data_IF_593211884348
#
_entry.id   IF_593211884348
#
_cell.length_a   1.000
_cell.length_b   1.000
_cell.length_c   1.000
_cell.angle_alpha   90.00
_cell.angle_beta   90.00
_cell.angle_gamma   90.00
#
_symmetry.space_group_name_H-M   'P 1'
#
loop_
_entity.id
_entity.type
_entity.pdbx_description
1 polymer ?
#
# COMPACT_ATOMS: atom_id res chain seq x y z
N UNK A 1 -25.16 14.55 -2.36
CA UNK A 1 -23.49 13.79 -2.15
C UNK A 1 -24.53 12.17 -1.16
N UNK A 2 -23.44 10.88 -1.45
CA UNK A 2 -24.11 9.84 -1.02
C UNK A 2 -24.20 9.64 0.57
N UNK A 3 -25.14 9.17 0.99
CA UNK A 3 -25.62 9.21 2.34
C UNK A 3 -24.30 8.11 2.81
N UNK A 4 -24.19 6.75 2.75
CA UNK A 4 -22.65 6.46 3.22
C UNK A 4 -21.42 7.02 3.74
N UNK A 5 -21.30 8.08 3.09
CA UNK A 5 -19.89 8.55 3.11
C UNK A 5 -20.12 10.07 3.97
N UNK A 6 -21.49 10.27 4.49
CA UNK A 6 -21.73 11.79 5.37
C UNK A 6 -20.97 12.24 6.24
N UNK A 7 -20.75 11.02 7.13
CA UNK A 7 -19.72 10.95 7.89
C UNK A 7 -18.29 11.27 7.91
N UNK A 8 -17.69 11.08 6.75
CA UNK A 8 -16.03 11.93 5.98
C UNK A 8 -16.34 13.00 6.20
N UNK A 9 -17.83 13.64 5.15
CA UNK A 9 -17.52 14.34 4.82
C UNK A 9 -17.91 15.96 6.24
N UNK A 10 -18.28 15.62 6.98
CA UNK A 10 -18.49 16.05 8.08
C UNK A 10 -16.92 16.57 8.44
N UNK A 11 -16.23 15.68 8.23
CA UNK A 11 -14.19 15.90 8.99
C UNK A 11 -13.87 16.94 7.46
N UNK A 12 -13.74 16.06 6.29
CA UNK A 12 -12.86 16.69 5.29
C UNK A 12 -13.95 17.61 4.38
N UNK A 13 -15.08 18.24 4.68
CA UNK A 13 -15.91 19.39 3.85
C UNK A 13 -16.33 19.05 2.63
N UNK A 14 -17.43 19.31 2.12
CA UNK A 14 -17.71 19.46 0.57
C UNK A 14 -16.67 19.24 -0.30
N UNK A 15 -15.66 20.24 -0.82
CA UNK A 15 -14.76 20.26 -1.70
C UNK A 15 -13.88 19.11 -1.38
N UNK A 16 -13.16 18.73 -0.28
CA UNK A 16 -12.58 17.32 -0.40
C UNK A 16 -13.14 16.25 -0.68
N UNK A 17 -14.56 16.18 -0.37
CA UNK A 17 -15.29 15.34 -0.89
C UNK A 17 -14.76 14.74 -2.39
N UNK A 18 -15.38 15.93 -3.09
CA UNK A 18 -15.41 16.27 -4.78
C UNK A 18 -13.73 15.46 -4.99
N UNK A 19 -12.80 16.11 -4.25
CA UNK A 19 -11.08 16.14 -4.50
C UNK A 19 -11.13 14.21 -4.73
N UNK A 20 -11.66 14.23 -3.39
CA UNK A 20 -11.60 12.41 -3.10
C UNK A 20 -12.38 11.36 -3.97
N UNK A 21 -13.19 11.82 -4.71
CA UNK A 21 -14.11 11.32 -5.52
C UNK A 21 -13.44 11.34 -6.90
N UNK A 22 -12.59 12.34 -7.03
CA UNK A 22 -12.23 12.17 -8.55
C UNK A 22 -10.76 11.96 -8.97
N UNK A 23 -10.18 11.83 -8.02
CA UNK A 23 -8.57 11.68 -7.48
C UNK A 23 -8.39 10.27 -7.96
N UNK A 24 -8.03 9.40 -8.69
CA UNK A 24 -7.42 8.17 -9.43
C UNK A 24 -6.33 7.53 -8.73
N UNK A 25 -6.47 6.90 -7.83
CA UNK A 25 -5.30 6.21 -6.95
C UNK A 25 -4.39 5.03 -7.63
N UNK A 26 -3.61 5.03 -7.77
CA UNK A 26 -2.47 3.80 -7.78
C UNK A 26 -2.45 3.18 -6.60
N UNK A 27 -1.98 1.69 -6.41
CA UNK A 27 -2.21 0.90 -4.72
C UNK A 27 -1.42 -0.11 -5.65
N UNK A 28 0.22 -0.15 -5.74
CA UNK A 28 0.91 -1.58 -6.00
C UNK A 28 1.03 -2.20 -4.40
N UNK A 29 1.27 -3.85 -4.81
CA UNK A 29 0.42 -4.97 -3.90
C UNK A 29 -0.55 -4.82 -3.15
N UNK A 30 -1.38 -5.89 -2.88
CA UNK A 30 -2.74 -5.86 -2.51
C UNK A 30 -1.98 -7.23 -1.66
N UNK A 31 -1.04 -7.20 -0.76
CA UNK A 31 -1.02 -8.18 0.55
C UNK A 31 -1.58 -7.30 1.73
N UNK A 32 -1.01 -8.02 2.75
CA UNK A 32 -1.16 -7.32 4.07
C UNK A 32 -1.44 -5.57 4.80
N UNK A 33 -0.88 -4.93 3.87
CA UNK A 33 -0.58 -3.41 3.68
C UNK A 33 -2.33 -3.02 2.98
N UNK A 34 -1.45 -3.13 2.14
CA UNK A 34 -1.97 -2.69 0.66
C UNK A 34 -3.81 -2.65 0.27
N UNK A 35 -4.47 -4.03 0.83
CA UNK A 35 -5.61 -4.39 0.67
C UNK A 35 -6.27 -3.41 2.28
N UNK A 36 -5.54 -2.89 2.65
CA UNK A 36 -6.52 -2.18 3.95
C UNK A 36 -5.95 -0.55 3.48
N UNK A 37 -5.29 -0.52 2.56
CA UNK A 37 -5.16 1.03 2.04
C UNK A 37 -6.56 0.53 1.09
N UNK A 38 -6.30 0.04 0.20
CA UNK A 38 -7.66 0.06 -0.75
C UNK A 38 -9.02 0.21 -0.13
N UNK A 39 -9.33 -0.69 1.57
CA UNK A 39 -10.33 -0.54 2.05
C UNK A 39 -10.88 0.44 3.12
N UNK A 40 -9.44 1.28 3.28
CA UNK A 40 -9.33 2.61 3.64
C UNK A 40 -9.83 3.50 2.61
N UNK A 41 -9.34 3.88 1.58
CA UNK A 41 -10.04 4.99 0.19
C UNK A 41 -11.08 4.37 0.14
N UNK A 42 -11.65 3.07 -0.35
CA UNK A 42 -12.85 3.21 -0.69
C UNK A 42 -14.15 3.89 0.36
N UNK A 43 -13.43 3.26 1.26
CA UNK A 43 -14.20 3.95 2.45
C UNK A 43 -14.83 5.16 3.02
N UNK A 44 -13.98 6.22 2.39
CA UNK A 44 -13.40 7.34 2.01
C UNK A 44 -14.18 8.34 1.13
N UNK A 45 -15.06 7.61 0.10
CA UNK A 45 -15.43 8.44 -0.80
C UNK A 45 -14.14 8.15 -2.25
N UNK A 46 -13.31 7.29 -1.84
CA UNK A 46 -11.88 6.85 -3.36
C UNK A 46 -12.85 6.32 -4.97
N UNK A 47 -12.80 7.59 -5.40
CA UNK A 47 -13.66 7.52 -6.86
C UNK A 47 -12.69 6.65 -8.00
N UNK A 48 -11.50 6.54 -8.45
CA UNK A 48 -10.95 6.13 -9.07
C UNK A 48 -9.39 5.08 -8.67
N UNK A 49 -9.34 3.54 -8.97
CA UNK A 49 -8.58 2.86 -8.38
C UNK A 49 -7.68 2.54 -9.35
N UNK A 50 -6.26 2.52 -9.33
CA UNK A 50 -5.49 1.27 -10.07
C UNK A 50 -5.24 0.18 -9.36
N UNK A 51 -5.49 -1.07 -9.21
CA UNK A 51 -5.10 -2.11 -8.30
C UNK A 51 -3.76 -2.67 -9.12
N UNK A 52 -2.71 -2.84 -8.82
CA UNK A 52 -1.54 -3.54 -9.56
C UNK A 52 -1.05 -4.93 -8.58
N UNK A 53 -1.23 -6.01 -8.86
CA UNK A 53 -0.45 -7.70 -7.79
C UNK A 53 -0.67 -8.68 -9.22
N UNK A 54 0.50 -9.36 -9.15
CA UNK A 54 0.36 -10.40 -10.07
C UNK A 54 -0.13 -11.76 -9.41
N UNK A 55 -0.39 -11.75 -8.37
CA UNK A 55 -0.26 -12.58 -7.35
C UNK A 55 -1.65 -12.94 -7.33
N UNK A 56 -1.60 -14.62 -7.42
CA UNK A 56 -3.27 -15.02 -6.75
C UNK A 56 -3.14 -15.59 -5.34
N UNK A 57 -4.47 -15.18 -4.30
CA UNK A 57 -4.23 -15.59 -2.44
C UNK A 57 -4.23 -16.77 -2.55
N UNK A 58 -3.27 -17.19 -1.20
CA UNK A 58 -2.51 -18.13 -1.09
C UNK A 58 -3.26 -18.53 0.38
N UNK A 59 -3.48 -19.55 0.96
CA UNK A 59 -4.22 -20.27 2.44
C UNK A 59 -3.36 -19.37 3.22
N UNK A 60 -1.80 -18.89 3.46
CA UNK A 60 -0.86 -18.61 4.12
C UNK A 60 -1.48 -16.98 3.69
N UNK A 61 -1.89 -16.52 3.22
CA UNK A 61 -2.35 -15.00 3.15
C UNK A 61 -3.59 -14.58 4.46
N UNK A 62 -4.02 -15.39 4.46
CA UNK A 62 -5.60 -15.51 5.27
C UNK A 62 -5.24 -15.02 6.68
N UNK A 63 -4.24 -15.06 7.53
CA UNK A 63 -3.89 -14.42 8.80
C UNK A 63 -3.74 -13.23 8.52
N UNK A 64 -3.69 -12.08 7.43
CA UNK A 64 -3.36 -10.98 7.45
C UNK A 64 -4.21 -9.82 6.68
N UNK A 65 -4.10 -10.84 5.06
CA UNK A 65 -4.64 -9.73 4.01
C UNK A 65 -5.92 -9.88 4.19
N UNK A 66 -6.54 -8.82 4.41
CA UNK A 66 -8.20 -8.56 3.97
C UNK A 66 -9.17 -9.50 3.54
N UNK A 67 -8.42 -9.87 1.88
CA UNK A 67 -9.37 -10.38 1.03
C UNK A 67 -9.16 -11.41 0.28
N UNK A 68 -7.70 -12.16 1.79
CA UNK A 68 -7.91 -13.88 2.00
C UNK A 68 -9.40 -14.15 2.58
N UNK A 69 -9.81 -15.20 2.44
CA UNK A 69 -10.39 -15.71 3.25
C UNK A 69 -10.64 -17.33 2.13
N UNK A 70 -11.11 -18.37 2.78
CA UNK A 70 -11.26 -19.76 2.39
C UNK A 70 -12.02 -19.82 1.20
N UNK A 71 -13.26 -18.53 0.84
CA UNK A 71 -13.36 -18.75 -0.45
C UNK A 71 -13.12 -18.08 -1.60
N UNK A 72 -11.98 -17.49 -1.43
CA UNK A 72 -10.84 -16.72 -1.90
C UNK A 72 -9.42 -17.13 -2.65
N UNK A 73 -9.33 -18.52 -2.23
CA UNK A 73 -7.83 -18.99 -2.07
C UNK A 73 -7.84 -19.25 -4.11
N UNK A 74 -7.08 -19.22 -4.67
CA UNK A 74 -6.79 -19.09 -6.09
C UNK A 74 -7.25 -18.11 -6.89
N UNK A 75 -7.75 -17.25 -6.43
CA UNK A 75 -7.87 -16.00 -7.29
C UNK A 75 -6.82 -14.38 -7.20
N UNK A 76 -7.11 -14.26 -8.30
CA UNK A 76 -6.19 -12.83 -8.47
C UNK A 76 -6.70 -11.79 -7.23
N UNK A 77 -5.34 -11.67 -6.82
CA UNK A 77 -5.47 -10.31 -5.30
C UNK A 77 -6.53 -9.42 -6.16
N UNK A 78 -6.63 -8.78 -7.23
CA UNK A 78 -6.77 -7.74 -7.95
C UNK A 78 -8.35 -7.68 -8.35
N UNK A 79 -8.12 -9.07 -8.88
CA UNK A 79 -9.96 -9.33 -8.76
C UNK A 79 -11.07 -9.14 -8.06
N UNK A 80 -10.41 -9.85 -6.67
CA UNK A 80 -11.26 -9.99 -5.76
C UNK A 80 -11.02 -8.19 -4.41
N UNK A 81 -9.82 -7.48 -4.72
CA UNK A 81 -10.12 -6.22 -4.15
C UNK A 81 -10.99 -5.05 -4.99
N UNK A 82 -11.39 -5.66 -6.43
CA UNK A 82 -11.89 -5.30 -7.00
C UNK A 82 -13.28 -4.98 -6.54
N UNK A 83 -13.78 -6.81 -6.60
CA UNK A 83 -15.36 -6.73 -5.83
C UNK A 83 -15.12 -6.34 -4.73
N UNK A 84 -14.72 -6.09 -3.80
CA UNK A 84 -14.66 -5.63 -2.52
C UNK A 84 -14.68 -4.23 -2.26
N UNK A 85 -14.18 -3.68 -3.60
CA UNK A 85 -14.23 -1.67 -3.71
C UNK A 85 -15.65 -1.57 -3.68
N UNK A 86 -15.90 -2.32 -4.94
CA UNK A 86 -17.23 -2.14 -5.57
C UNK A 86 -18.47 -2.63 -4.60
N UNK A 87 -18.15 -3.57 -3.59
CA UNK A 87 -19.40 -3.94 -2.38
C UNK A 87 -19.64 -2.18 -1.36
N UNK A 88 -18.71 -1.94 -1.18
CA UNK A 88 -18.16 -0.24 -0.51
C UNK A 88 -18.86 0.70 -1.30
N UNK A 89 -18.39 0.96 -2.47
CA UNK A 89 -18.47 1.74 -3.49
C UNK A 89 -19.18 1.35 -4.68
N UNK A 90 -20.21 1.31 -5.19
CA UNK A 90 -20.23 0.85 -6.86
C UNK A 90 -20.56 1.77 -7.63
N UNK A 91 -19.77 3.16 -7.27
CA UNK A 91 -19.69 3.79 -8.25
C UNK A 91 -18.36 4.21 -8.45
N UNK A 92 -17.62 3.14 -7.86
CA UNK A 92 -15.65 3.61 -7.95
C UNK A 92 -15.42 3.21 -9.53
N UNK A 93 -14.85 3.56 -10.08
CA UNK A 93 -13.67 3.21 -11.37
C UNK A 93 -12.90 2.50 -10.74
N UNK A 94 -12.79 1.08 -10.97
CA UNK A 94 -11.71 0.03 -10.63
C UNK A 94 -10.93 -0.84 -12.08
N UNK A 95 -9.67 -0.20 -12.08
CA UNK A 95 -8.69 -0.73 -13.14
C UNK A 95 -8.00 -1.79 -12.37
N UNK A 96 -7.80 -2.70 -12.76
CA UNK A 96 -7.06 -3.69 -12.23
C UNK A 96 -5.66 -4.69 -13.25
N UNK A 97 -4.60 -4.46 -12.68
CA UNK A 97 -3.35 -4.92 -13.79
C UNK A 97 -2.63 -6.23 -13.14
N UNK A 98 -2.74 -7.85 -13.74
CA UNK A 98 -2.01 -8.84 -13.11
C UNK A 98 -0.44 -8.84 -13.09
N UNK A 99 0.33 -7.75 -13.13
CA UNK A 99 1.68 -7.62 -13.57
C UNK A 99 2.25 -6.83 -12.46
N UNK A 100 3.76 -7.49 -12.08
CA UNK A 100 4.72 -7.30 -11.49
C UNK A 100 5.47 -6.13 -12.09
N UNK A 101 4.80 -5.00 -11.17
CA UNK A 101 5.81 -3.89 -11.76
C UNK A 101 7.29 -3.76 -11.63
N UNK A 102 7.83 -3.27 -12.38
CA UNK A 102 9.51 -2.87 -12.65
C UNK A 102 9.58 -2.13 -13.50
N UNK A 103 10.75 -1.39 -13.18
CA UNK A 103 10.91 -0.41 -14.68
C UNK A 103 10.75 -0.46 -16.07
N UNK A 104 10.68 -1.90 -16.24
CA UNK A 104 10.38 -2.06 -17.97
C UNK A 104 9.22 -2.92 -18.04
N UNK A 105 8.30 -2.92 -16.97
CA UNK A 105 6.90 -2.70 -17.15
C UNK A 105 6.40 -2.19 -18.36
N UNK A 106 5.80 -3.05 -19.56
CA UNK A 106 5.60 -2.38 -20.65
C UNK A 106 4.05 -1.90 -20.85
N UNK A 107 3.39 -1.83 -19.84
CA UNK A 107 2.15 -1.11 -19.69
C UNK A 107 2.41 0.26 -18.98
N UNK A 108 2.10 1.48 -19.24
CA UNK A 108 2.12 2.63 -18.24
C UNK A 108 1.06 3.18 -17.43
N UNK A 109 1.67 1.88 -16.22
CA UNK A 109 0.52 2.64 -15.48
C UNK A 109 0.81 3.56 -14.51
N UNK A 110 1.98 4.30 -14.54
CA UNK A 110 2.04 5.84 -13.73
C UNK A 110 2.05 6.75 -14.70
N UNK A 111 1.23 6.98 -15.06
CA UNK A 111 0.91 8.57 -15.48
C UNK A 111 0.43 9.53 -14.86
N UNK A 112 0.76 10.80 -15.82
CA UNK A 112 0.99 12.09 -14.79
C UNK A 112 -0.81 12.57 -14.58
N UNK A 113 -1.79 11.45 -15.00
CA UNK A 113 -3.22 12.27 -14.32
C UNK A 113 -3.53 10.90 -13.11
N UNK A 114 -2.61 10.44 -12.84
CA UNK A 114 -2.72 9.63 -11.17
C UNK A 114 -2.78 11.28 -10.13
N UNK A 115 -3.43 11.04 -9.14
CA UNK A 115 -3.35 12.25 -8.14
C UNK A 115 -2.66 11.75 -6.94
N UNK A 116 -2.60 9.93 -7.06
CA UNK A 116 -1.37 9.60 -5.92
C UNK A 116 -0.98 8.25 -6.30
N UNK A 117 0.30 7.63 -5.52
CA UNK A 117 0.61 6.29 -5.92
C UNK A 117 1.17 5.96 -4.63
N UNK A 118 0.59 4.14 -4.35
CA UNK A 118 0.43 3.89 -3.02
C UNK A 118 1.51 2.71 -3.16
N UNK A 119 2.68 2.56 -2.54
CA UNK A 119 3.89 1.59 -2.90
C UNK A 119 3.90 0.79 -1.51
N UNK A 120 3.05 -0.99 -1.67
CA UNK A 120 2.86 -1.43 -0.72
C UNK A 120 3.76 -3.00 -1.35
N UNK A 121 4.82 -3.11 -1.98
CA UNK A 121 5.39 -4.34 -2.53
C UNK A 121 5.83 -4.44 -2.01
N UNK A 122 6.62 -5.75 -1.38
CA UNK A 122 7.56 -6.08 -0.85
C UNK A 122 9.12 -6.78 -1.38
N UNK A 123 9.24 -6.04 -2.85
CA UNK A 123 10.38 -6.59 -3.71
C UNK A 123 11.18 -5.02 -3.44
N UNK A 124 12.22 -4.89 -3.21
CA UNK A 124 13.61 -3.28 -3.53
C UNK A 124 13.25 -3.19 -4.60
N UNK A 125 13.30 -3.99 -5.42
CA UNK A 125 13.90 -3.01 -7.06
C UNK A 125 12.04 -2.66 -7.79
N UNK A 126 10.99 -3.04 -7.39
CA UNK A 126 9.59 -2.84 -7.46
C UNK A 126 9.37 -1.49 -6.83
N UNK A 127 9.40 -1.13 -5.58
CA UNK A 127 9.76 -0.22 -4.91
C UNK A 127 10.71 0.83 -5.80
N UNK A 128 11.65 0.57 -5.68
CA UNK A 128 12.49 2.10 -6.41
C UNK A 128 11.95 2.03 -7.92
N UNK A 129 11.79 1.26 -8.45
CA UNK A 129 10.96 1.49 -10.05
C UNK A 129 9.97 2.36 -10.01
N UNK A 130 8.80 1.99 -8.95
CA UNK A 130 7.78 2.66 -8.31
C UNK A 130 8.11 4.21 -8.42
N UNK A 131 8.58 4.41 -7.47
CA UNK A 131 9.21 5.79 -6.62
C UNK A 131 10.01 6.59 -7.64
N UNK A 132 10.64 6.46 -8.31
CA UNK A 132 11.70 7.09 -9.47
C UNK A 132 10.83 7.18 -10.67
N UNK A 133 9.71 6.30 -11.05
CA UNK A 133 8.68 7.03 -12.09
C UNK A 133 7.66 7.58 -11.34
N UNK A 134 7.14 8.00 -10.31
CA UNK A 134 6.87 8.78 -9.72
C UNK A 134 7.38 10.20 -9.70
N UNK A 135 8.54 10.40 -9.26
CA UNK A 135 9.39 11.57 -8.96
C UNK A 135 9.45 11.62 -10.25
N UNK A 136 10.33 11.22 -11.36
CA UNK A 136 9.92 11.93 -12.60
C UNK A 136 9.03 12.88 -13.32
N UNK A 137 7.58 11.85 -12.75
CA UNK A 137 6.86 12.62 -13.54
C UNK A 137 5.68 13.53 -12.86
N UNK A 138 6.16 13.78 -11.51
CA UNK A 138 5.80 14.44 -10.75
C UNK A 138 4.80 14.10 -9.21
N UNK A 139 4.61 12.81 -9.17
CA UNK A 139 3.07 12.37 -8.96
C UNK A 139 3.44 12.04 -7.38
N UNK A 140 2.34 12.59 -6.93
CA UNK A 140 2.85 12.12 -4.79
C UNK A 140 2.72 10.41 -5.14
N UNK A 141 4.19 10.14 -4.15
CA UNK A 141 3.77 8.78 -3.59
C UNK A 141 4.22 8.77 -1.92
N UNK A 142 3.33 7.71 -1.66
CA UNK A 142 4.16 7.05 -0.22
C UNK A 142 4.08 5.58 -0.22
N UNK A 143 5.27 5.12 0.53
CA UNK A 143 5.80 3.90 0.48
C UNK A 143 5.62 3.30 1.71
N UNK A 144 4.47 1.78 1.76
CA UNK A 144 5.21 1.62 3.12
C UNK A 144 6.56 0.45 3.33
N UNK A 145 7.18 1.08 4.41
CA UNK A 145 8.49 0.14 4.83
C UNK A 145 7.91 -1.18 5.81
N UNK A 146 8.99 -1.95 5.99
CA UNK A 146 8.80 -3.07 6.46
C UNK A 146 7.82 -3.35 7.58
N UNK A 147 6.47 -4.34 7.46
CA UNK A 147 5.73 -4.58 8.56
C UNK A 147 6.36 -5.59 9.46
N UNK A 148 6.75 -6.97 8.58
CA UNK A 148 7.18 -8.30 8.95
C UNK A 148 7.87 -8.49 10.71
N UNK A 149 7.69 -9.38 11.20
CA UNK A 149 8.43 -9.90 12.57
C UNK A 149 8.38 -8.82 13.39
N UNK A 150 6.77 -8.35 13.73
CA UNK A 150 6.27 -7.27 14.29
C UNK A 150 5.09 -6.89 14.93
N UNK A 151 4.82 -6.95 16.33
CA UNK A 151 3.52 -6.84 17.36
C UNK A 151 3.25 -5.89 18.19
N UNK A 152 3.98 -5.02 17.25
CA UNK A 152 3.12 -3.20 18.14
C UNK A 152 2.84 -2.54 16.96
N UNK A 153 1.93 -2.46 16.74
CA UNK A 153 1.30 -1.69 15.34
C UNK A 153 1.47 -0.28 16.32
N UNK A 154 1.09 0.52 16.73
CA UNK A 154 1.42 1.71 17.52
C UNK A 154 3.02 2.45 17.81
N UNK A 155 3.68 1.74 17.27
CA UNK A 155 5.50 1.79 17.29
C UNK A 155 5.18 2.30 15.32
N UNK A 156 4.32 2.79 14.74
CA UNK A 156 3.95 3.12 13.39
C UNK A 156 4.41 4.65 13.52
N UNK A 157 4.99 4.91 12.86
CA UNK A 157 5.43 6.48 12.12
C UNK A 157 5.23 7.19 10.56
N UNK A 158 5.05 8.18 10.31
CA UNK A 158 4.76 8.46 8.93
C UNK A 158 5.93 9.82 9.05
N UNK A 159 6.97 9.73 7.94
CA UNK A 159 8.45 10.49 8.58
C UNK A 159 8.68 10.13 6.68
N UNK A 160 9.34 11.06 6.17
CA UNK A 160 10.40 11.03 5.38
C UNK A 160 11.39 9.84 5.25
N UNK A 161 11.49 9.46 4.44
CA UNK A 161 12.41 8.42 4.59
C UNK A 161 14.07 8.45 5.39
N UNK A 162 14.43 9.86 4.93
CA UNK A 162 15.78 10.12 5.78
C UNK A 162 15.65 10.21 6.97
N UNK A 163 14.16 10.50 7.77
CA UNK A 163 14.67 10.79 9.30
C UNK A 163 13.80 9.29 9.88
N UNK A 164 13.80 8.30 8.85
CA UNK A 164 13.48 7.28 9.49
C UNK A 164 14.91 6.40 10.14
N UNK A 165 14.29 5.51 11.21
CA UNK A 165 15.35 4.57 12.08
C UNK A 165 15.11 3.37 12.22
N UNK A 166 16.00 2.73 12.84
CA UNK A 166 15.54 1.11 13.35
C UNK A 166 15.53 0.16 12.18
N UNK A 167 14.69 0.64 10.93
CA UNK A 167 13.80 0.13 10.23
C UNK A 167 15.04 -0.51 8.94
N UNK A 168 15.36 -2.22 8.99
CA UNK A 168 16.54 -2.39 7.90
C UNK A 168 15.80 -2.08 6.62
N UNK A 169 14.81 -2.36 5.78
CA UNK A 169 14.55 -2.17 4.68
C UNK A 169 14.53 -0.37 4.20
N UNK A 170 14.21 0.63 5.58
CA UNK A 170 13.94 1.89 5.26
C UNK A 170 15.79 2.49 4.78
N UNK A 171 16.70 1.49 5.77
CA UNK A 171 18.18 1.68 5.56
C UNK A 171 18.77 1.00 3.99
N UNK A 172 18.02 0.51 3.56
CA UNK A 172 18.40 -0.24 2.40
C UNK A 172 17.86 0.53 0.76
N UNK A 173 16.68 0.97 1.31
CA UNK A 173 16.01 2.11 0.02
C UNK A 173 16.73 3.53 0.56
N UNK A 174 17.23 4.07 1.45
CA UNK A 174 17.48 5.07 1.75
C UNK A 174 19.51 5.14 0.74
N UNK A 175 19.94 4.04 0.95
CA UNK A 175 20.58 3.76 0.38
C UNK A 175 20.90 4.63 -1.57
N UNK A 176 20.08 3.40 -2.31
CA UNK A 176 19.40 3.50 -3.45
C UNK A 176 18.74 4.53 -4.09
N UNK A 177 18.19 5.31 -2.74
CA UNK A 177 17.12 6.56 -3.55
C UNK A 177 18.33 7.66 -3.53
N UNK A 178 19.19 7.94 -2.98
CA UNK A 178 20.35 8.70 -2.95
C UNK A 178 21.01 8.62 -4.10
N UNK A 179 21.37 7.38 -4.41
CA UNK A 179 22.22 7.25 -5.84
C UNK A 179 21.34 7.77 -6.89
N UNK A 180 19.47 7.71 -7.15
CA UNK A 180 19.01 7.99 -7.89
C UNK A 180 18.76 9.80 -7.80
N UNK A 181 19.44 10.61 -7.49
CA UNK A 181 18.64 12.00 -6.49
C UNK A 181 17.21 12.24 -6.26
N UNK A 182 16.56 11.41 -5.78
CA UNK A 182 15.79 11.37 -5.08
C UNK A 182 15.40 12.00 -3.31
N UNK A 183 15.13 13.02 -3.54
CA UNK A 183 15.38 14.18 -2.31
C UNK A 183 14.86 13.80 -0.93
N UNK A 184 13.39 13.29 -1.70
CA UNK A 184 12.42 12.96 -0.36
C UNK A 184 11.16 11.61 -0.85
N UNK A 185 10.90 10.78 0.43
CA UNK A 185 10.01 10.12 0.20
C UNK A 185 9.15 9.92 1.42
N UNK A 186 7.99 10.14 1.32
CA UNK A 186 6.81 9.67 2.13
C UNK A 186 6.33 8.36 2.82
N UNK A 187 6.93 7.79 3.70
CA UNK A 187 6.89 6.63 4.00
C UNK A 187 6.43 6.23 5.62
N UNK A 188 5.52 5.08 5.71
CA UNK A 188 4.89 4.65 7.10
C UNK A 188 5.96 3.53 7.26
N UNK A 189 6.64 3.56 8.88
CA UNK A 189 7.37 2.82 8.89
C UNK A 189 7.15 2.44 10.29
N UNK A 190 7.75 1.71 10.81
CA UNK A 190 7.69 1.02 12.85
C UNK A 190 9.13 1.24 13.28
N UNK A 191 9.26 1.88 14.41
CA UNK A 191 10.56 2.02 15.36
C UNK A 191 10.62 0.65 16.35
N UNK A 192 9.50 -0.20 16.08
CA UNK A 192 10.21 -1.35 16.71
C UNK A 192 10.57 -2.50 16.11
N UNK A 193 11.96 -2.97 16.70
CA UNK A 193 12.80 -3.99 16.66
C UNK A 193 11.85 -5.15 16.24
N UNK A 194 12.84 -5.81 14.94
CA UNK A 194 12.22 -7.11 14.02
C UNK A 194 12.36 -8.13 15.13
N UNK A 195 11.27 -8.90 15.88
CA UNK A 195 11.44 -10.33 16.37
C UNK A 195 12.21 -11.12 15.52
N UNK A 196 13.05 -11.77 16.04
CA UNK A 196 14.50 -13.13 15.59
C UNK A 196 13.55 -14.17 14.90
N UNK A 197 12.79 -14.72 13.92
CA UNK A 197 11.94 -15.91 13.63
C UNK A 197 13.43 -16.76 12.24
N UNK A 198 14.80 -16.23 12.89
CA UNK A 198 15.49 -17.27 11.94
C UNK A 198 15.54 -18.85 12.19
N UNK A 199 15.66 -19.08 14.03
CA UNK A 199 15.69 -20.39 14.23
C UNK A 199 14.15 -21.59 14.00
N UNK A 200 13.06 -20.18 13.45
CA UNK A 200 11.89 -21.16 14.07
C UNK A 200 12.29 -22.28 12.75
N UNK A 201 11.16 -23.62 12.38
CA UNK A 201 11.17 -24.33 12.28
C UNK A 201 11.11 -24.39 10.83
N UNK A 202 10.02 -23.34 10.30
CA UNK A 202 9.70 -22.67 9.09
C UNK A 202 10.65 -22.24 7.84
N UNK A 203 12.03 -21.85 9.28
CA UNK A 203 12.87 -21.34 7.93
C UNK A 203 14.11 -22.17 8.22
N UNK A 204 14.14 -23.13 9.01
CA UNK A 204 15.86 -23.78 8.79
C UNK A 204 16.13 -24.79 7.66
N UNK A 205 15.31 -25.00 7.41
CA UNK A 205 16.17 -25.25 5.26
C UNK A 205 16.21 -24.01 4.10
N UNK A 206 15.38 -23.18 4.65
CA UNK A 206 15.23 -21.91 3.56
C UNK A 206 16.51 -20.77 3.29
N UNK A 207 17.11 -20.95 1.97
CA UNK A 207 17.40 -19.80 1.31
C UNK A 207 17.10 -18.47 2.00
N UNK A 208 15.75 -18.24 1.88
CA UNK A 208 15.33 -16.85 1.63
C UNK A 208 14.24 -17.14 3.31
N UNK A 209 14.17 -16.45 4.24
CA UNK A 209 13.67 -16.94 5.19
C UNK A 209 12.16 -16.23 5.57
N UNK A 210 11.24 -16.43 5.95
CA UNK A 210 10.13 -16.34 5.96
C UNK A 210 9.89 -15.21 6.92
N UNK A 211 9.22 -14.46 6.92
CA UNK A 211 8.66 -13.18 8.14
C UNK A 211 7.67 -13.75 8.09
N UNK A 212 7.47 -13.80 9.66
CA UNK A 212 6.51 -13.95 10.57
C UNK A 212 5.62 -12.87 10.57
N UNK A 213 4.38 -12.50 10.79
CA UNK A 213 3.53 -11.59 10.24
C UNK A 213 1.78 -11.78 11.41
N UNK A 214 1.30 -10.75 11.54
CA UNK A 214 -0.12 -10.65 12.75
C UNK A 214 -1.33 -10.06 11.80
N UNK A 215 -2.43 -9.93 11.87
CA UNK A 215 -3.23 -9.74 11.18
C UNK A 215 -3.17 -8.20 11.69
N UNK A 216 -3.06 -7.65 12.82
CA UNK A 216 -3.23 -5.99 13.69
C UNK A 216 -2.07 -5.25 13.28
N UNK A 217 -1.26 -5.86 12.62
CA UNK A 217 0.54 -4.69 12.12
C UNK A 217 0.13 -4.43 10.66
N UNK A 218 0.33 -5.46 10.15
CA UNK A 218 0.33 -4.75 8.31
C UNK A 218 -1.35 -3.58 8.21
N UNK A 219 -2.08 -4.42 8.63
CA UNK A 219 -3.56 -3.76 8.44
C UNK A 219 -3.75 -2.43 8.95
N UNK A 220 -2.79 -2.00 10.26
CA UNK A 220 -2.86 -0.50 10.93
C UNK A 220 -1.99 0.32 9.93
N UNK A 221 -0.89 -0.04 9.39
CA UNK A 221 -0.03 0.47 8.43
C UNK A 221 -0.74 1.01 7.66
N UNK A 222 -1.15 -0.32 6.68
CA UNK A 222 -2.17 -0.09 5.71
C UNK A 222 -3.53 1.16 6.15
N UNK A 223 -3.75 1.13 6.75
CA UNK A 223 -4.95 2.38 7.25
C UNK A 223 -4.59 3.64 7.44
N UNK A 224 -3.38 4.01 8.26
CA UNK A 224 -2.14 4.95 8.70
C UNK A 224 -2.35 5.29 7.01
N UNK A 225 -1.66 4.53 6.39
CA UNK A 225 -1.19 5.16 4.33
C UNK A 225 -2.46 5.70 4.01
N UNK A 226 -3.91 5.11 4.42
CA UNK A 226 -5.12 5.18 3.49
C UNK A 226 -5.19 6.56 4.45
N UNK A 227 -5.29 7.26 5.53
CA UNK A 227 -5.73 8.18 5.90
C UNK A 227 -4.25 9.24 5.56
N UNK A 228 -3.14 8.82 5.46
CA UNK A 228 -2.80 10.31 4.86
C UNK A 228 -2.56 10.41 3.78
N UNK A 229 -2.97 9.48 2.56
CA UNK A 229 -3.55 9.53 1.30
C UNK A 229 -4.77 10.64 0.92
N UNK A 230 -5.74 9.91 1.88
CA UNK A 230 -7.26 11.11 2.24
C UNK A 230 -6.75 12.45 2.37
N UNK A 231 -5.75 12.72 3.42
CA UNK A 231 -5.30 14.19 4.17
C UNK A 231 -4.89 14.65 2.78
N UNK A 232 -4.24 14.05 1.86
CA UNK A 232 -3.11 14.94 1.29
C UNK A 232 -3.84 15.26 0.09
N UNK A 233 -5.11 14.65 -0.42
CA UNK A 233 -5.79 14.88 -1.54
C UNK A 233 -6.97 15.94 -1.34
N UNK A 234 -7.64 15.48 0.18
CA UNK A 234 -8.26 16.40 0.35
C UNK A 234 -8.20 17.95 1.01
N UNK A 235 -6.71 17.96 0.92
CA UNK A 235 -6.17 19.30 1.55
C UNK A 235 -5.38 20.13 0.21
N UNK A 236 -5.41 19.33 -0.82
CA UNK A 236 -4.86 20.22 -1.83
C UNK A 236 -5.99 21.02 -2.53
#
# INVERSE_FOLDING_TARGET
MDEKFSRTEMLVGNEGMEKLNDAKVAVFGLGGVGSFVCEGLARSCGGNFILVDFDKIDETNINRQLIATVNTIGKYKVDVMKERILEINPNANVETYKEFYMADCPIDIITEDLSYAVDCVDTIMAKIAIICKCDEIGVPVMSSMGTGNKLDPTMFEVADIYETSVCPLAKIMKKDLRKRNIEKLKVVYSQEHAINTNDHPINQDRKFKVKGSVSFVPSVAGLIIAGEVIKDIANK
#
